data_IF_857144723116
#
_entry.id   IF_857144723116
#
_cell.length_a   1.000
_cell.length_b   1.000
_cell.length_c   1.000
_cell.angle_alpha   90.00
_cell.angle_beta   90.00
_cell.angle_gamma   90.00
#
_symmetry.space_group_name_H-M   'P 1'
#
loop_
_entity.id
_entity.type
_entity.pdbx_description
1 polymer ?
#
# COMPACT_ATOMS: atom_id res chain seq x y z
N UNK A 1 32.27 -19.40 16.42
CA UNK A 1 31.21 -20.40 16.75
C UNK A 1 29.40 -19.51 16.34
N UNK A 2 29.12 -20.21 15.62
CA UNK A 2 27.48 -19.42 14.91
C UNK A 2 26.94 -20.12 15.87
N UNK A 3 26.26 -19.52 16.62
CA UNK A 3 24.95 -19.34 17.42
C UNK A 3 23.54 -19.86 16.31
N UNK A 4 23.24 -21.00 16.20
CA UNK A 4 22.35 -21.45 15.45
C UNK A 4 21.16 -20.72 16.11
N UNK A 5 20.31 -19.98 15.70
CA UNK A 5 19.70 -19.32 16.02
C UNK A 5 18.18 -20.01 16.25
N UNK A 6 17.73 -20.76 16.50
CA UNK A 6 16.61 -21.75 16.38
C UNK A 6 14.91 -20.73 15.85
N UNK A 7 15.03 -19.65 16.70
CA UNK A 7 13.70 -18.89 16.04
C UNK A 7 14.15 -18.99 14.58
N UNK A 8 15.32 -18.24 13.99
CA UNK A 8 15.66 -17.52 12.93
C UNK A 8 15.36 -19.12 11.98
N UNK A 9 15.65 -20.04 12.14
CA UNK A 9 16.03 -21.94 11.73
C UNK A 9 14.54 -22.03 11.20
N UNK A 10 13.54 -21.90 12.46
CA UNK A 10 12.44 -21.75 12.53
C UNK A 10 11.16 -21.16 11.61
N UNK A 11 11.90 -19.60 11.46
CA UNK A 11 10.98 -18.87 10.91
C UNK A 11 11.57 -18.85 8.85
N UNK A 12 12.96 -19.68 8.81
CA UNK A 12 13.20 -19.59 7.86
C UNK A 12 12.58 -21.36 7.14
N UNK A 13 12.35 -21.75 8.14
CA UNK A 13 11.28 -23.04 7.02
C UNK A 13 10.28 -22.99 7.56
N UNK A 14 9.47 -22.21 7.87
CA UNK A 14 8.13 -21.78 8.04
C UNK A 14 7.77 -21.20 6.65
N UNK A 15 8.63 -20.63 6.27
CA UNK A 15 8.22 -19.71 4.84
C UNK A 15 7.83 -18.37 4.96
N UNK A 16 7.67 -17.99 6.38
CA UNK A 16 7.53 -16.86 6.91
C UNK A 16 8.78 -15.73 6.66
N UNK A 17 9.73 -15.79 6.50
CA UNK A 17 10.65 -15.24 6.01
C UNK A 17 10.43 -14.82 4.56
N UNK A 18 10.10 -15.58 3.62
CA UNK A 18 9.88 -15.41 2.55
C UNK A 18 8.45 -14.78 2.14
N UNK A 19 7.65 -14.73 2.88
CA UNK A 19 6.73 -13.70 2.79
C UNK A 19 7.26 -12.64 3.22
N UNK A 20 7.63 -12.44 4.36
CA UNK A 20 8.07 -10.86 4.89
C UNK A 20 9.13 -10.08 3.62
N UNK A 21 10.33 -11.05 3.28
CA UNK A 21 10.87 -10.50 2.17
C UNK A 21 10.35 -9.84 0.80
N UNK A 22 9.29 -10.78 0.26
CA UNK A 22 7.86 -10.32 -0.57
C UNK A 22 7.65 -8.86 -0.31
N UNK A 23 7.08 -9.12 1.24
CA UNK A 23 6.68 -7.59 1.29
C UNK A 23 7.64 -5.97 1.49
N UNK A 24 9.11 -6.69 1.94
CA UNK A 24 10.24 -5.53 1.96
C UNK A 24 10.91 -5.40 0.65
N UNK A 25 11.54 -6.27 0.00
CA UNK A 25 11.74 -6.04 -1.56
C UNK A 25 11.18 -6.80 -2.18
N UNK A 26 10.33 -6.93 -2.93
CA UNK A 26 9.13 -7.41 -4.07
C UNK A 26 10.11 -7.82 -5.15
N UNK A 27 10.32 -8.68 -5.69
CA UNK A 27 10.89 -9.05 -6.96
C UNK A 27 10.01 -9.12 -8.19
N UNK A 28 9.36 -9.70 -7.72
CA UNK A 28 7.98 -10.08 -8.83
C UNK A 28 6.47 -8.85 -8.99
N UNK A 29 5.97 -8.82 -9.62
CA UNK A 29 4.77 -8.20 -9.73
C UNK A 29 3.45 -8.34 -8.79
N UNK A 30 3.19 -9.64 -9.04
CA UNK A 30 2.60 -10.14 -7.47
C UNK A 30 2.96 -10.10 -6.35
N UNK A 31 4.05 -9.86 -6.11
CA UNK A 31 4.70 -9.73 -4.12
C UNK A 31 4.29 -8.52 -4.64
N UNK A 32 4.90 -7.41 -4.98
CA UNK A 32 5.01 -6.27 -5.28
C UNK A 32 3.40 -5.73 -4.94
N UNK A 33 2.59 -6.34 -5.75
CA UNK A 33 0.93 -5.73 -5.63
C UNK A 33 0.15 -6.26 -4.40
N UNK A 34 0.52 -7.66 -3.65
CA UNK A 34 0.43 -7.81 -2.09
C UNK A 34 1.18 -6.92 -1.70
N UNK A 35 2.27 -6.69 -1.45
CA UNK A 35 2.76 -5.85 -0.79
C UNK A 35 1.93 -4.43 -0.15
N UNK A 36 1.60 -3.71 -1.91
CA UNK A 36 0.79 -2.10 -1.75
C UNK A 36 -0.74 -2.50 -1.03
N UNK A 37 -0.85 -3.63 -1.39
CA UNK A 37 -2.62 -4.24 -0.82
C UNK A 37 -2.41 -3.82 0.56
N UNK A 38 -0.99 -4.59 1.32
CA UNK A 38 -1.25 -5.19 2.88
C UNK A 38 -1.20 -3.87 3.39
N UNK A 39 -0.42 -2.75 2.43
CA UNK A 39 -0.09 -1.30 3.25
C UNK A 39 -1.27 -0.84 3.38
N UNK A 40 -1.79 -0.69 1.48
CA UNK A 40 -3.23 0.17 1.80
C UNK A 40 -3.93 -0.17 2.71
N UNK A 41 -4.41 -1.79 3.02
CA UNK A 41 -5.08 -1.82 4.32
C UNK A 41 -4.92 -1.56 5.43
N UNK A 42 -3.67 -1.46 5.94
CA UNK A 42 -3.18 -1.06 7.15
C UNK A 42 -3.19 0.62 7.56
N UNK A 43 -3.40 1.79 6.30
CA UNK A 43 -3.46 2.53 6.37
C UNK A 43 -4.62 2.90 6.41
N UNK A 44 -5.58 2.34 5.85
CA UNK A 44 -6.95 2.39 6.09
C UNK A 44 -7.82 2.43 7.18
N UNK A 45 -7.15 1.44 7.80
CA UNK A 45 -7.58 0.84 9.37
C UNK A 45 -7.30 1.50 10.16
N UNK A 46 -5.81 1.75 10.14
CA UNK A 46 -5.28 3.37 10.98
C UNK A 46 -6.21 4.77 11.02
N UNK A 47 -6.56 5.11 9.33
CA UNK A 47 -7.57 6.21 9.72
C UNK A 47 -8.97 5.86 10.07
N UNK A 48 -9.68 4.58 9.59
CA UNK A 48 -11.07 4.38 10.35
C UNK A 48 -10.78 4.06 11.90
N UNK A 49 -10.58 3.63 12.48
CA UNK A 49 -9.69 3.74 14.38
C UNK A 49 -9.29 4.98 14.65
N UNK A 50 -9.53 5.84 13.87
CA UNK A 50 -9.25 7.37 13.80
C UNK A 50 -10.19 8.38 13.59
N UNK A 51 -11.52 7.61 13.04
CA UNK A 51 -12.04 8.61 12.40
C UNK A 51 -12.69 9.73 12.84
N UNK A 52 -12.68 10.20 14.30
CA UNK A 52 -13.12 11.46 14.88
C UNK A 52 -12.01 12.47 14.45
N UNK A 53 -10.87 12.13 14.18
CA UNK A 53 -10.08 12.88 13.22
C UNK A 53 -9.49 13.46 12.18
N UNK A 54 -10.64 12.48 11.40
CA UNK A 54 -10.62 12.25 9.77
C UNK A 54 -11.43 12.51 9.05
N UNK A 55 -12.97 12.99 9.92
CA UNK A 55 -14.28 12.88 9.44
C UNK A 55 -14.89 14.03 8.74
N UNK A 56 -14.09 15.20 9.02
CA UNK A 56 -14.17 16.40 8.49
C UNK A 56 -12.76 17.11 7.13
N UNK A 57 -12.28 15.80 6.86
CA UNK A 57 -11.24 15.89 5.79
C UNK A 57 -11.93 15.43 4.03
N UNK A 58 -11.26 16.32 3.47
CA UNK A 58 -11.46 15.96 1.90
C UNK A 58 -10.92 14.37 1.53
N UNK A 59 -11.10 14.22 0.21
CA UNK A 59 -11.12 12.65 -0.35
C UNK A 59 -9.34 13.36 -0.58
N UNK A 60 -9.43 14.24 -0.85
CA UNK A 60 -7.77 14.71 -1.52
C UNK A 60 -6.59 14.62 -0.09
N UNK A 61 -7.25 14.98 0.96
CA UNK A 61 -6.47 14.93 2.29
C UNK A 61 -6.32 13.40 3.17
N UNK A 62 -7.05 12.85 3.06
CA UNK A 62 -7.48 11.19 2.91
C UNK A 62 -6.27 10.74 2.25
N UNK A 63 -6.50 11.02 0.57
CA UNK A 63 -5.49 10.56 0.06
C UNK A 63 -3.90 10.75 0.06
N UNK A 64 -3.58 11.96 0.71
CA UNK A 64 -2.24 12.44 1.13
C UNK A 64 -1.86 11.49 2.31
N UNK A 65 -3.09 11.36 2.73
CA UNK A 65 -2.79 11.13 4.30
C UNK A 65 -2.10 9.86 4.21
N UNK A 66 -3.03 8.25 3.22
CA UNK A 66 -2.62 7.30 2.59
C UNK A 66 -1.39 7.41 2.31
N UNK A 67 -0.86 8.19 1.29
CA UNK A 67 0.11 8.15 0.62
C UNK A 67 1.25 8.06 1.30
N UNK A 68 1.44 9.15 1.94
CA UNK A 68 2.75 9.25 3.24
C UNK A 68 3.19 8.00 4.16
N UNK A 69 1.37 7.15 4.42
CA UNK A 69 1.37 5.88 4.99
C UNK A 69 2.30 5.00 4.59
N UNK A 70 2.20 4.99 2.88
CA UNK A 70 2.68 4.01 2.12
C UNK A 70 4.51 4.34 1.83
N UNK A 71 4.25 5.76 1.50
CA UNK A 71 5.53 6.21 1.97
C UNK A 71 6.58 5.55 2.94
N UNK A 72 6.21 5.65 4.16
CA UNK A 72 6.63 5.23 5.88
C UNK A 72 6.95 3.63 5.44
N UNK A 73 6.03 3.16 4.61
CA UNK A 73 6.24 1.82 4.64
C UNK A 73 7.54 1.23 3.39
N UNK A 74 8.06 2.43 3.05
CA UNK A 74 9.28 2.34 2.14
C UNK A 74 9.17 1.98 0.48
N UNK A 75 7.54 2.67 -0.07
CA UNK A 75 7.48 2.87 -0.98
C UNK A 75 7.87 4.60 -1.57
N UNK A 76 8.12 4.04 -2.73
CA UNK A 76 7.96 5.98 -3.41
C UNK A 76 6.38 6.18 -3.99
N UNK A 77 6.16 7.77 -3.19
CA UNK A 77 5.07 8.11 -3.39
C UNK A 77 4.83 9.42 -4.52
N UNK A 78 4.43 9.81 -4.93
CA UNK A 78 4.03 10.83 -6.16
C UNK A 78 2.41 11.58 -6.12
N UNK A 79 1.98 12.74 -5.84
CA UNK A 79 0.74 13.09 -5.59
C UNK A 79 0.42 13.40 -7.21
N UNK A 80 1.38 13.62 -8.59
CA UNK A 80 1.09 13.76 -9.82
C UNK A 80 2.31 13.51 -10.63
N UNK A 81 2.39 12.28 -11.56
CA UNK A 81 3.66 11.61 -11.91
C UNK A 81 3.43 12.49 -13.64
N UNK A 82 2.54 13.32 -13.81
CA UNK A 82 2.41 13.86 -15.39
C UNK A 82 1.88 13.83 -16.15
N UNK A 83 0.67 14.71 -16.90
CA UNK A 83 0.08 14.94 -18.35
C UNK A 83 -1.18 13.84 -18.53
N UNK A 84 -1.05 13.46 -17.99
CA UNK A 84 -2.13 12.27 -18.46
C UNK A 84 -3.71 12.10 -17.21
N UNK A 85 -3.97 13.01 -16.21
CA UNK A 85 -4.73 13.49 -15.45
C UNK A 85 -4.28 13.70 -14.04
N UNK A 86 -5.18 13.81 -13.08
CA UNK A 86 -5.26 13.63 -11.82
C UNK A 86 -5.13 12.25 -11.14
N UNK A 87 -4.07 11.87 -10.64
CA UNK A 87 -4.36 10.26 -9.78
C UNK A 87 -3.82 10.64 -7.98
N UNK A 88 -4.66 10.28 -7.75
CA UNK A 88 -5.18 10.58 -6.05
C UNK A 88 -3.60 9.51 -5.31
N UNK A 89 -3.47 8.15 -5.60
CA UNK A 89 -1.85 7.93 -5.33
C UNK A 89 -1.20 7.70 -5.92
N UNK A 90 0.02 7.56 -6.48
CA UNK A 90 1.32 6.98 -7.02
C UNK A 90 2.52 6.29 -6.39
N UNK A 91 1.99 4.91 -6.51
CA UNK A 91 3.09 4.15 -5.48
C UNK A 91 4.24 3.41 -6.53
N UNK A 92 5.49 3.49 -6.18
CA UNK A 92 6.79 2.99 -6.67
C UNK A 92 7.57 2.16 -5.96
N UNK A 93 7.84 1.33 -6.68
CA UNK A 93 8.72 0.67 -5.50
C UNK A 93 9.90 -0.38 -6.78
N UNK A 94 11.08 -0.07 -6.60
CA UNK A 94 11.92 -0.51 -7.68
C UNK A 94 11.62 -0.46 -9.32
N UNK A 95 11.09 -1.24 -9.91
CA UNK A 95 10.69 -1.65 -11.47
C UNK A 95 9.50 -1.27 -11.20
N UNK A 96 8.69 -1.09 -10.59
CA UNK A 96 6.72 -2.34 -10.25
C UNK A 96 6.40 -0.74 -10.03
N UNK A 97 5.07 0.13 -10.94
CA UNK A 97 4.69 1.01 -10.61
C UNK A 97 2.92 0.99 -10.49
N UNK A 98 2.16 1.25 -9.52
CA UNK A 98 0.36 1.56 -9.29
C UNK A 98 0.39 2.62 -9.34
N UNK A 99 -0.90 2.82 -10.21
CA UNK A 99 -1.62 4.35 -9.65
C UNK A 99 -3.02 3.75 -9.07
N UNK A 100 -3.34 4.90 -8.24
CA UNK A 100 -4.65 4.12 -7.59
C UNK A 100 -5.92 5.53 -7.44
N UNK A 101 -6.94 5.23 -7.28
CA UNK A 101 -7.96 6.13 -7.09
C UNK A 101 -8.53 6.30 -6.10
N UNK A 102 -8.83 6.84 -5.08
CA UNK A 102 -9.59 6.71 -4.34
C UNK A 102 -10.80 7.41 -4.26
N UNK A 103 -12.00 6.83 -3.14
CA UNK A 103 -13.06 7.32 -3.83
C UNK A 103 -13.59 7.52 -2.06
N UNK A 104 -13.94 8.62 -1.32
CA UNK A 104 -15.12 8.24 -0.40
C UNK A 104 -16.66 7.79 -1.00
N UNK A 105 -17.06 6.91 0.14
CA UNK A 105 -17.88 6.28 -0.50
C UNK A 105 -19.07 7.21 0.34
N UNK A 106 -20.63 7.27 0.32
CA UNK A 106 -21.49 8.07 1.17
C UNK A 106 -22.56 7.64 2.20
N UNK A 107 -21.89 5.94 2.28
CA UNK A 107 -22.53 5.60 3.13
C UNK A 107 -21.90 5.17 4.70
N UNK A 108 -22.05 5.10 5.76
CA UNK A 108 -21.61 4.94 6.91
C UNK A 108 -20.98 3.81 7.59
N UNK A 109 -20.70 3.20 6.38
CA UNK A 109 -20.04 1.64 7.06
C UNK A 109 -18.50 1.81 6.21
N UNK A 110 -18.04 1.89 5.12
CA UNK A 110 -16.72 2.05 4.89
C UNK A 110 -16.20 3.33 3.79
N UNK A 111 -14.96 3.52 4.72
CA UNK A 111 -14.62 5.09 3.41
C UNK A 111 -13.77 4.88 2.12
N UNK A 112 -13.98 3.16 1.84
CA UNK A 112 -12.94 3.15 0.33
C UNK A 112 -13.47 1.52 -0.13
N UNK A 113 -14.38 1.62 -0.03
CA UNK A 113 -15.32 0.49 -0.60
C UNK A 113 -14.41 0.62 -2.71
N UNK A 114 -13.88 1.79 -2.94
CA UNK A 114 -13.79 2.17 -4.44
C UNK A 114 -11.82 1.16 -4.43
N UNK A 115 -11.21 0.90 -3.35
CA UNK A 115 -9.61 0.03 -3.48
C UNK A 115 -9.87 -1.36 -4.99
N UNK A 116 -10.62 -1.43 -5.42
CA UNK A 116 -10.46 -2.15 -6.42
C UNK A 116 -9.36 -2.01 -7.61
N UNK A 117 -8.64 -3.21 -7.51
CA UNK A 117 -7.76 -2.93 -8.48
C UNK A 117 -8.38 -2.46 -10.16
N UNK A 118 -7.97 -1.15 -10.19
CA UNK A 118 -8.58 -0.44 -11.38
C UNK A 118 -7.42 -0.93 -12.71
N UNK A 119 -7.93 -2.00 -13.35
CA UNK A 119 -7.04 -1.93 -15.03
C UNK A 119 -5.71 -2.19 -14.61
N UNK A 120 -5.14 -3.49 -14.91
CA UNK A 120 -3.91 -3.39 -15.36
C UNK A 120 -3.70 -2.91 -16.93
N UNK A 121 -3.62 -1.87 -17.13
CA UNK A 121 -3.38 -1.56 -18.41
C UNK A 121 -2.27 -1.01 -18.75
N UNK A 122 -1.31 -1.79 -18.43
CA UNK A 122 -0.05 -2.07 -19.47
C UNK A 122 -0.11 -1.26 -20.09
N UNK A 123 0.57 0.62 -20.00
CA UNK A 123 1.09 1.33 -20.73
C UNK A 123 2.78 0.41 -20.96
N UNK A 124 2.80 -0.32 -21.52
CA UNK A 124 4.05 -0.46 -22.60
C UNK A 124 4.11 0.92 -23.34
#
# INVERSE_FOLDING_TARGET
MIIKDEVFDSMLSSGVLDDFLDLIDPQKFDEFSRSVFITLRNAVKSIESNADKYYDQSEEQISTTISLLIEKAGFQTKSEPSNRGHVDIFVEKDRFKWLIEAKIGYNNQKIFEGLLPIDLSLFN
#
